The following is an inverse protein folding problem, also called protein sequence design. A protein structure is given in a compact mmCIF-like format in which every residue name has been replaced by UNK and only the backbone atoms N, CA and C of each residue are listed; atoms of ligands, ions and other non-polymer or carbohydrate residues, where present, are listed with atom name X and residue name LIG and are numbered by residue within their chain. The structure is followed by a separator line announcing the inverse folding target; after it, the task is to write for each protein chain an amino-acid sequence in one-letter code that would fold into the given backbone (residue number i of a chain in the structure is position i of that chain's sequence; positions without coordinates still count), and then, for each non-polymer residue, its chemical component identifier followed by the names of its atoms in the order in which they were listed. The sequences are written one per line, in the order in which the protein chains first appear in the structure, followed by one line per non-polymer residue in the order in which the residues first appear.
data_IF_927641595204
#
_entry.id   IF_927641595204
#
_cell.length_a   1.000
_cell.length_b   1.000
_cell.length_c   1.000
_cell.angle_alpha   90.00
_cell.angle_beta   90.00
_cell.angle_gamma   90.00
#
_symmetry.space_group_name_H-M   'P 1'
#
loop_
_entity.id
_entity.type
_entity.pdbx_description
1 polymer ?
#
# COMPACT_ATOMS: atom_id res chain seq x y z
N UNK A 1 38.70 -30.91 11.97
CA UNK A 1 40.14 -30.54 11.71
C UNK A 1 39.94 -29.02 11.27
N UNK A 2 41.32 -28.44 12.07
CA UNK A 2 41.47 -26.85 12.00
C UNK A 2 42.82 -26.98 11.25
N UNK A 3 42.63 -26.89 9.76
CA UNK A 3 43.91 -26.38 9.49
C UNK A 3 44.44 -25.04 9.29
N UNK A 4 45.85 -24.98 9.82
CA UNK A 4 46.98 -24.19 9.97
C UNK A 4 47.54 -24.21 8.90
N UNK A 5 47.67 -22.95 8.50
CA UNK A 5 48.52 -22.78 7.63
C UNK A 5 50.04 -22.34 8.20
N UNK A 6 51.34 -23.02 8.08
CA UNK A 6 52.34 -22.82 9.15
C UNK A 6 53.54 -22.22 8.43
N UNK A 7 53.05 -21.55 7.34
CA UNK A 7 54.03 -20.53 6.55
C UNK A 7 53.57 -18.86 7.04
N UNK A 8 52.86 -18.18 7.65
CA UNK A 8 52.43 -17.07 8.46
C UNK A 8 51.70 -17.51 9.85
N UNK A 9 51.75 -16.58 10.88
CA UNK A 9 51.34 -16.97 11.84
C UNK A 9 49.79 -16.54 11.97
N UNK A 10 49.32 -16.19 11.14
CA UNK A 10 48.11 -15.42 10.27
C UNK A 10 46.88 -16.33 10.39
N UNK A 11 46.29 -16.29 11.26
CA UNK A 11 44.28 -17.43 11.10
C UNK A 11 43.93 -17.15 10.21
N UNK A 12 43.78 -17.27 8.91
CA UNK A 12 43.43 -17.57 7.38
C UNK A 12 41.74 -16.99 8.23
N UNK A 13 41.42 -15.68 7.63
CA UNK A 13 40.10 -15.06 8.42
C UNK A 13 39.03 -16.07 7.19
N UNK A 14 38.16 -16.44 8.10
CA UNK A 14 36.93 -17.43 7.14
C UNK A 14 35.54 -16.91 7.03
N UNK A 15 36.62 -15.19 6.08
CA UNK A 15 34.87 -14.91 5.20
C UNK A 15 34.17 -15.07 5.05
N UNK A 16 33.74 -16.08 4.54
CA UNK A 16 32.56 -16.87 4.23
C UNK A 16 31.72 -17.27 5.11
N UNK A 17 32.51 -17.75 6.46
CA UNK A 17 31.47 -17.85 8.14
C UNK A 17 30.98 -16.32 8.82
N UNK A 18 32.06 -15.14 8.37
CA UNK A 18 31.34 -13.69 8.91
C UNK A 18 30.39 -13.45 7.96
N UNK A 19 30.16 -13.48 6.65
CA UNK A 19 29.26 -13.31 5.70
C UNK A 19 27.83 -14.32 6.22
N UNK A 20 28.18 -15.46 6.24
CA UNK A 20 26.92 -16.05 6.85
C UNK A 20 26.23 -15.27 7.73
N UNK A 21 26.88 -15.23 9.11
CA UNK A 21 26.45 -14.71 10.60
C UNK A 21 25.87 -13.39 9.89
N UNK A 22 26.48 -12.48 9.17
CA UNK A 22 25.44 -11.57 8.85
C UNK A 22 24.29 -11.52 8.14
N UNK A 23 24.57 -12.04 7.31
CA UNK A 23 22.97 -12.63 6.68
C UNK A 23 22.27 -13.51 7.78
N UNK A 24 22.53 -13.97 8.61
CA UNK A 24 21.69 -14.87 9.38
C UNK A 24 20.97 -13.44 10.75
N UNK A 25 21.85 -12.67 10.96
CA UNK A 25 21.35 -11.33 11.80
C UNK A 25 20.41 -10.58 11.08
N UNK A 26 21.26 -10.08 9.61
CA UNK A 26 20.34 -9.42 8.63
C UNK A 26 18.34 -10.09 8.71
N UNK A 27 18.41 -11.29 9.05
CA UNK A 27 16.88 -12.38 8.67
C UNK A 27 16.28 -12.16 9.61
N UNK A 28 17.06 -12.40 10.93
CA UNK A 28 17.14 -12.10 12.01
C UNK A 28 15.84 -10.69 12.63
N UNK A 29 16.86 -9.94 12.34
CA UNK A 29 15.92 -8.52 12.76
C UNK A 29 14.72 -8.49 11.34
N UNK A 30 14.81 -8.70 10.15
CA UNK A 30 13.75 -8.59 9.43
C UNK A 30 12.53 -9.39 10.17
N UNK A 31 12.65 -10.57 10.65
CA UNK A 31 11.78 -11.28 10.92
C UNK A 31 11.37 -11.60 12.47
N UNK A 32 11.69 -11.37 13.64
CA UNK A 32 11.47 -11.10 15.26
C UNK A 32 11.09 -9.91 15.38
N UNK A 33 11.39 -9.23 15.26
CA UNK A 33 10.17 -7.57 15.16
C UNK A 33 8.58 -8.15 14.85
N UNK A 34 8.31 -8.98 13.91
CA UNK A 34 7.16 -9.03 13.73
C UNK A 34 6.06 -10.52 14.14
N UNK A 35 7.61 -11.52 15.05
CA UNK A 35 6.81 -12.74 15.19
C UNK A 35 5.63 -12.40 16.40
N UNK A 36 5.98 -11.16 17.16
CA UNK A 36 4.92 -10.49 18.64
C UNK A 36 3.45 -9.63 17.73
N UNK A 37 2.54 -10.09 17.96
CA UNK A 37 1.35 -8.70 17.06
C UNK A 37 1.09 -7.57 18.42
N UNK A 38 1.25 -6.94 18.60
CA UNK A 38 0.68 -5.53 19.60
C UNK A 38 -0.86 -5.80 19.51
N UNK A 39 -0.82 -6.45 21.43
CA UNK A 39 -1.75 -6.22 22.10
C UNK A 39 -2.91 -4.76 21.61
N UNK A 40 -3.82 -4.66 21.65
CA UNK A 40 -4.81 -3.58 22.01
C UNK A 40 -4.89 -3.02 23.51
N UNK A 41 -4.39 -1.89 23.91
CA UNK A 41 -4.10 -1.56 25.12
C UNK A 41 -4.92 -1.93 25.87
N UNK A 42 -4.46 -1.71 27.09
CA UNK A 42 -6.08 -2.02 28.25
C UNK A 42 -6.40 -0.61 28.93
N UNK A 43 -5.99 0.73 28.23
CA UNK A 43 -6.57 1.99 28.10
C UNK A 43 -7.57 2.15 26.91
N UNK A 44 -7.16 1.75 26.03
CA UNK A 44 -8.41 1.55 24.60
C UNK A 44 -9.40 0.61 25.01
N UNK A 45 -9.33 -0.39 25.65
CA UNK A 45 -10.58 -1.73 25.99
C UNK A 45 -11.31 -0.79 27.22
N UNK A 46 -10.24 0.42 27.77
CA UNK A 46 -11.60 0.55 28.65
C UNK A 46 -12.57 2.14 28.62
N UNK A 47 -11.64 2.49 27.61
CA UNK A 47 -11.92 3.90 26.41
C UNK A 47 -13.65 3.10 25.53
N UNK A 48 -13.08 2.17 25.11
CA UNK A 48 -14.03 1.92 23.61
C UNK A 48 -14.69 0.48 23.69
N UNK A 49 -16.22 0.71 23.78
CA UNK A 49 -17.76 0.21 24.18
C UNK A 49 -18.22 -0.38 22.96
N UNK A 50 -17.90 -1.52 22.38
CA UNK A 50 -18.06 -2.33 21.03
C UNK A 50 -19.79 -2.34 21.13
N UNK A 51 -20.53 -1.88 21.64
CA UNK A 51 -21.74 -1.90 22.50
C UNK A 51 -22.18 -0.79 21.21
N UNK A 52 -21.28 0.41 21.55
CA UNK A 52 -21.70 1.53 20.14
C UNK A 52 -22.11 1.70 19.12
N UNK A 53 -21.52 0.35 18.20
CA UNK A 53 -21.40 0.11 16.67
C UNK A 53 -22.63 -0.99 16.64
N UNK A 54 -23.40 -1.40 17.38
CA UNK A 54 -24.62 -1.90 17.88
C UNK A 54 -25.85 -1.42 17.91
N UNK A 55 -27.06 -1.05 17.16
CA UNK A 55 -28.16 -0.74 17.02
C UNK A 55 -29.24 -1.55 17.06
N UNK A 56 -30.50 -1.63 18.01
CA UNK A 56 -31.79 -2.59 17.23
C UNK A 56 -32.36 -1.73 16.41
N UNK A 57 -32.03 -0.18 15.89
CA UNK A 57 -32.92 0.23 14.73
C UNK A 57 -32.14 -0.08 13.61
N UNK A 58 -32.72 -0.29 12.48
CA UNK A 58 -32.39 -0.37 10.77
C UNK A 58 -30.96 1.24 10.50
N UNK A 59 -30.02 0.58 10.50
CA UNK A 59 -29.16 1.47 9.66
C UNK A 59 -29.85 2.12 8.65
N UNK A 60 -28.95 3.36 8.28
CA UNK A 60 -29.61 3.97 6.52
C UNK A 60 -28.42 4.13 5.70
N UNK A 61 -27.58 3.05 6.50
CA UNK A 61 -26.17 2.93 5.06
C UNK A 61 -26.57 1.97 4.44
N UNK A 62 -26.05 1.77 3.47
CA UNK A 62 -26.16 1.04 2.18
C UNK A 62 -25.00 0.45 2.01
N UNK A 63 -25.00 -1.11 1.63
CA UNK A 63 -23.90 -2.29 1.25
C UNK A 63 -24.16 -2.86 0.18
N UNK A 64 -23.24 -2.90 -0.85
CA UNK A 64 -22.87 -3.92 -1.81
C UNK A 64 -21.88 -4.61 -2.14
N UNK A 65 -21.69 -5.68 -2.90
CA UNK A 65 -20.80 -6.09 -3.23
C UNK A 65 -20.49 -5.93 -4.51
N UNK A 66 -19.15 -5.66 -4.72
CA UNK A 66 -18.80 -6.05 -6.04
C UNK A 66 -17.19 -6.68 -6.63
N UNK A 67 -18.52 -7.85 -7.34
CA UNK A 67 -17.93 -9.21 -7.59
C UNK A 67 -17.23 -9.21 -8.95
N UNK A 68 -17.38 -8.02 -10.11
CA UNK A 68 -16.19 -8.18 -11.61
C UNK A 68 -15.38 -6.60 -11.41
N UNK A 69 -14.83 -7.35 -11.89
CA UNK A 69 -12.98 -6.38 -11.85
C UNK A 69 -13.27 -5.14 -12.39
N UNK A 70 -13.85 -5.17 -13.51
CA UNK A 70 -14.40 -4.20 -14.62
C UNK A 70 -15.50 -3.05 -13.85
N UNK A 71 -16.31 -3.68 -13.05
CA UNK A 71 -17.13 -2.74 -12.32
C UNK A 71 -16.50 -2.11 -10.88
N UNK A 72 -15.25 -2.66 -10.37
CA UNK A 72 -14.84 -2.29 -9.21
C UNK A 72 -13.87 -1.36 -9.98
N UNK A 73 -13.72 -1.08 -11.20
CA UNK A 73 -12.70 0.09 -11.80
C UNK A 73 -13.83 0.94 -11.75
N UNK A 74 -14.94 1.12 -12.43
CA UNK A 74 -15.89 1.74 -12.76
C UNK A 74 -16.35 2.40 -11.23
N UNK A 75 -16.63 1.86 -10.45
CA UNK A 75 -17.44 2.10 -9.21
C UNK A 75 -16.16 3.27 -8.22
N UNK A 76 -15.14 2.72 -8.95
CA UNK A 76 -13.91 3.55 -8.33
C UNK A 76 -13.80 5.61 -8.83
N UNK A 77 -13.98 4.96 -10.58
CA UNK A 77 -13.73 5.94 -10.79
C UNK A 77 -15.12 7.09 -10.98
N UNK A 78 -16.32 6.53 -10.55
CA UNK A 78 -17.68 7.28 -10.84
C UNK A 78 -17.38 8.00 -9.11
N UNK A 79 -17.14 6.84 -8.06
CA UNK A 79 -16.74 8.29 -7.07
C UNK A 79 -16.22 9.16 -6.86
N UNK A 80 -14.67 8.52 -7.46
CA UNK A 80 -14.04 9.91 -7.61
C UNK A 80 -14.19 11.51 -8.21
N UNK A 81 -15.03 10.67 -9.42
CA UNK A 81 -15.68 11.92 -10.46
C UNK A 81 -16.72 12.48 -10.06
N UNK A 82 -17.76 12.01 -8.99
CA UNK A 82 -18.97 12.91 -8.62
C UNK A 82 -17.99 13.46 -7.32
N UNK A 83 -16.97 13.18 -6.59
CA UNK A 83 -16.57 13.74 -5.38
C UNK A 83 -16.48 15.58 -5.09
N UNK A 84 -16.94 15.83 -4.23
CA UNK A 84 -17.00 17.46 -4.00
C UNK A 84 -15.83 18.32 -3.39
N UNK A 85 -16.21 17.56 -2.47
CA UNK A 85 -15.28 17.99 -1.05
C UNK A 85 -13.58 17.46 -0.76
N UNK A 86 -13.69 15.77 -0.88
CA UNK A 86 -12.38 15.10 -0.52
C UNK A 86 -12.88 13.85 -1.32
N UNK A 87 -11.34 13.04 -1.44
CA UNK A 87 -11.26 12.00 -2.22
C UNK A 87 -9.67 11.37 -1.03
N UNK A 88 -10.26 10.29 -0.64
CA UNK A 88 -9.20 9.67 0.39
C UNK A 88 -8.86 8.68 -0.53
N UNK A 89 -7.37 8.11 -0.77
CA UNK A 89 -7.49 6.60 -1.20
C UNK A 89 -6.00 6.00 -0.75
N UNK A 90 -6.15 5.21 -0.18
CA UNK A 90 -5.02 3.92 0.25
C UNK A 90 -5.28 2.76 -0.84
N UNK A 91 -3.76 2.15 -1.02
CA UNK A 91 -3.76 1.39 -1.95
C UNK A 91 -2.30 1.01 -1.50
N UNK A 92 -2.16 -0.47 -1.81
CA UNK A 92 -0.86 -1.34 -1.55
C UNK A 92 -0.37 -1.28 -2.85
N UNK A 93 -0.45 -1.50 -4.43
CA UNK A 93 -0.01 -1.44 -4.92
C UNK A 93 -0.46 -0.52 -6.21
N UNK A 94 0.02 0.30 -6.99
CA UNK A 94 -0.80 1.60 -8.17
C UNK A 94 0.48 1.53 -9.05
N UNK A 95 0.12 1.32 -10.40
CA UNK A 95 0.61 0.99 -11.60
C UNK A 95 0.44 2.33 -12.59
N UNK A 96 1.79 3.03 -13.29
CA UNK A 96 0.89 3.52 -14.35
C UNK A 96 0.44 3.15 -15.76
N UNK A 97 -0.54 1.58 -15.26
CA UNK A 97 -1.00 0.96 -16.73
C UNK A 97 -2.07 1.66 -16.88
N UNK A 98 -3.06 0.73 -17.83
CA UNK A 98 -4.17 1.93 -18.41
C UNK A 98 -5.09 2.28 -17.46
N UNK A 99 -5.68 1.01 -16.27
CA UNK A 99 -7.02 1.21 -15.79
C UNK A 99 -5.94 1.94 -14.60
N UNK A 100 -5.07 2.30 -13.91
CA UNK A 100 -3.79 2.95 -13.25
C UNK A 100 -3.97 4.42 -13.48
N UNK A 101 -3.97 4.59 -14.80
CA UNK A 101 -3.98 6.10 -15.60
C UNK A 101 -5.41 6.59 -15.36
N UNK A 102 -6.35 5.48 -15.25
CA UNK A 102 -7.73 5.91 -15.47
C UNK A 102 -8.16 6.36 -14.19
N UNK A 103 -7.61 6.09 -12.98
CA UNK A 103 -7.65 6.45 -11.81
C UNK A 103 -6.39 7.81 -11.35
N UNK A 104 -5.61 7.61 -11.87
CA UNK A 104 -4.79 9.27 -11.98
C UNK A 104 -5.47 10.08 -12.48
N UNK A 105 -5.62 9.98 -13.94
CA UNK A 105 -7.04 11.21 -14.56
C UNK A 105 -8.16 11.52 -13.66
N UNK A 106 -8.73 10.61 -13.22
CA UNK A 106 -9.91 11.13 -12.30
C UNK A 106 -9.48 11.96 -11.07
N UNK A 107 -8.30 11.24 -10.59
CA UNK A 107 -7.81 12.02 -8.81
C UNK A 107 -7.04 13.26 -9.70
N UNK A 108 -7.02 13.90 -10.57
CA UNK A 108 -6.41 15.07 -11.20
C UNK A 108 -7.55 16.06 -11.61
N UNK A 109 -8.45 15.17 -12.29
CA UNK A 109 -9.49 16.10 -12.40
C UNK A 109 -10.42 16.62 -11.35
N UNK A 110 -10.68 15.42 -10.06
CA UNK A 110 -11.09 16.01 -8.95
C UNK A 110 -10.35 17.01 -8.30
N UNK A 111 -8.95 17.25 -8.00
CA UNK A 111 -8.17 18.51 -7.74
C UNK A 111 -8.13 19.20 -8.23
N UNK A 112 -8.68 19.36 -10.04
CA UNK A 112 -8.74 20.65 -10.43
C UNK A 112 -10.22 20.97 -10.40
N UNK A 113 -11.19 20.44 -9.97
CA UNK A 113 -12.72 20.67 -8.97
C UNK A 113 -12.66 21.66 -7.76
N UNK A 114 -11.42 21.58 -7.46
CA UNK A 114 -10.79 22.11 -6.30
C UNK A 114 -11.53 20.97 -4.95
N UNK A 115 -11.50 19.41 -5.13
CA UNK A 115 -11.76 18.48 -4.70
C UNK A 115 -10.15 18.03 -3.36
N UNK A 116 -10.21 17.99 -2.46
CA UNK A 116 -8.88 17.98 -1.53
C UNK A 116 -8.93 15.98 -1.94
N UNK A 117 -7.33 15.61 -2.64
CA UNK A 117 -7.02 14.21 -2.06
C UNK A 117 -6.10 14.10 -1.99
N UNK A 118 -6.20 12.89 -1.00
CA UNK A 118 -5.38 12.52 0.02
C UNK A 118 -4.92 11.07 -0.52
N UNK A 119 -3.31 10.82 -1.21
CA UNK A 119 -3.32 9.42 -1.69
C UNK A 119 -2.36 9.01 -0.67
N UNK A 120 -2.19 7.81 -0.37
CA UNK A 120 -1.22 6.78 0.33
C UNK A 120 -0.93 5.53 -0.59
N UNK A 121 0.13 5.50 -0.69
CA UNK A 121 0.84 4.14 -1.38
C UNK A 121 1.77 3.51 -0.33
N UNK A 122 2.24 2.26 -0.12
CA UNK A 122 2.84 1.58 0.26
C UNK A 122 3.78 1.43 -0.60
N UNK A 123 5.54 1.64 0.41
CA UNK A 123 6.80 1.90 0.38
C UNK A 123 7.31 0.80 -0.79
N UNK A 124 7.03 -0.53 -1.04
CA UNK A 124 7.44 -1.26 -1.69
C UNK A 124 7.03 -0.62 -3.18
N UNK A 125 5.69 -0.62 -3.74
CA UNK A 125 5.80 -0.15 -5.03
C UNK A 125 5.37 1.51 -5.13
N UNK A 126 5.93 2.35 -4.14
CA UNK A 126 6.32 3.82 -3.83
C UNK A 126 7.85 3.47 -4.69
N UNK A 127 8.14 2.39 -4.52
CA UNK A 127 10.20 2.23 -4.92
C UNK A 127 9.91 1.32 -6.27
N UNK A 128 9.10 0.37 -6.57
CA UNK A 128 9.45 -0.21 -7.74
C UNK A 128 8.33 0.22 -8.96
N UNK A 129 7.48 0.80 -8.60
CA UNK A 129 6.54 1.59 -10.08
C UNK A 129 6.16 3.20 -9.83
N UNK A 130 6.65 3.60 -8.98
CA UNK A 130 6.14 5.67 -8.46
C UNK A 130 7.56 5.77 -8.40
N UNK A 131 8.52 5.57 -8.22
CA UNK A 131 10.01 6.43 -7.98
C UNK A 131 10.36 6.66 -9.90
N UNK A 132 10.65 7.71 -10.51
CA UNK A 132 10.99 8.09 -11.48
C UNK A 132 9.88 8.02 -12.40
N UNK A 133 9.21 7.68 -11.92
CA UNK A 133 7.80 7.49 -13.14
C UNK A 133 7.39 8.99 -13.59
N UNK A 134 6.73 9.17 -14.51
CA UNK A 134 6.49 10.92 -15.14
C UNK A 134 5.16 10.98 -14.93
N UNK A 135 4.12 9.91 -14.73
CA UNK A 135 2.86 10.09 -14.36
C UNK A 135 2.69 10.52 -12.77
N UNK A 136 3.44 9.72 -12.30
CA UNK A 136 3.45 9.52 -10.71
C UNK A 136 3.79 10.89 -9.92
N UNK A 137 5.04 11.76 -11.02
CA UNK A 137 5.27 13.00 -10.91
C UNK A 137 4.38 13.76 -11.07
N UNK A 138 3.57 13.80 -12.19
CA UNK A 138 2.68 14.64 -12.45
C UNK A 138 1.78 14.89 -11.60
N UNK A 139 1.18 13.86 -11.19
CA UNK A 139 0.08 13.16 -9.85
C UNK A 139 0.82 14.23 -8.44
N UNK A 140 1.60 13.57 -8.19
CA UNK A 140 2.31 14.71 -7.21
C UNK A 140 2.37 16.00 -7.04
N UNK A 141 2.87 16.71 -8.16
CA UNK A 141 3.02 17.74 -8.63
C UNK A 141 1.84 18.78 -8.63
N UNK A 142 0.54 18.08 -8.87
CA UNK A 142 -0.86 18.38 -9.15
C UNK A 142 -1.32 19.32 -7.42
N UNK A 143 -1.66 20.59 -7.52
CA UNK A 143 -2.76 21.77 -6.59
C UNK A 143 -3.12 20.49 -6.04
N UNK A 144 -3.83 20.60 -4.95
CA UNK A 144 -4.92 19.80 -3.80
C UNK A 144 -4.68 18.00 -4.08
N UNK A 145 -3.53 18.05 -4.71
CA UNK A 145 -3.36 16.65 -4.05
C UNK A 145 -1.93 15.99 -3.46
N UNK A 146 -2.22 15.82 -2.21
CA UNK A 146 -1.42 15.12 -1.01
C UNK A 146 -0.98 13.67 -1.52
N UNK A 147 0.42 13.19 -1.81
CA UNK A 147 0.70 12.04 -2.05
C UNK A 147 1.51 11.46 -1.27
N UNK A 148 1.50 10.39 -0.24
CA UNK A 148 2.60 9.71 0.83
C UNK A 148 3.10 8.52 0.46
N UNK A 149 3.91 8.32 0.97
CA UNK A 149 4.74 6.73 0.57
C UNK A 149 4.84 5.95 2.33
N UNK A 150 3.94 4.88 2.62
CA UNK A 150 4.58 4.98 4.06
C UNK A 150 5.32 3.50 3.74
N UNK A 151 6.35 3.93 4.88
CA UNK A 151 7.36 2.77 4.92
C UNK A 151 7.84 2.69 4.33
N UNK A 152 8.79 3.58 3.42
CA UNK A 152 9.69 3.72 2.32
C UNK A 152 10.84 2.11 2.40
N UNK A 153 11.00 1.66 1.21
CA UNK A 153 11.98 0.82 1.41
C UNK A 153 13.48 1.59 2.23
N UNK A 154 14.05 0.76 3.07
CA UNK A 154 15.21 0.99 3.62
C UNK A 154 15.93 0.00 4.19
N UNK A 155 16.87 -0.36 3.49
CA UNK A 155 17.75 -1.93 3.61
C UNK A 155 18.79 -1.52 5.05
N UNK A 156 18.41 -0.73 5.24
CA UNK A 156 19.79 -0.28 6.83
C UNK A 156 18.77 -0.95 7.86
N UNK A 157 17.70 -0.85 7.86
CA UNK A 157 16.55 -0.68 8.47
C UNK A 157 15.67 -2.10 8.36
N UNK A 158 16.09 -3.19 8.17
CA UNK A 158 15.72 -4.77 8.25
C UNK A 158 14.03 -4.66 9.17
N UNK A 159 14.30 -4.28 10.34
CA UNK A 159 13.23 -4.22 11.28
C UNK A 159 11.44 -3.66 11.13
N UNK A 160 12.20 -2.58 10.35
CA UNK A 160 10.82 -2.27 9.87
C UNK A 160 9.53 -2.49 7.90
N UNK A 161 10.83 -3.38 7.62
CA UNK A 161 10.84 -3.80 5.63
C UNK A 161 9.44 -4.45 5.84
N UNK A 162 9.17 -5.40 6.97
CA UNK A 162 7.98 -6.32 6.84
C UNK A 162 6.24 -5.27 7.52
N UNK A 163 6.71 -3.82 8.00
CA UNK A 163 5.20 -3.22 7.96
C UNK A 163 4.85 -2.31 6.50
N UNK A 164 3.59 -3.23 6.24
CA UNK A 164 3.18 -3.14 4.72
C UNK A 164 1.94 -2.45 5.16
N UNK A 165 1.47 -1.61 3.82
CA UNK A 165 0.43 -1.33 4.04
C UNK A 165 -0.72 -1.97 3.38
N UNK A 166 -1.01 -2.61 3.31
CA UNK A 166 -2.08 -3.68 2.70
C UNK A 166 -3.58 -3.04 2.31
N UNK A 167 -3.85 -2.03 2.74
CA UNK A 167 -5.57 -1.65 2.66
C UNK A 167 -5.19 -1.18 0.80
N UNK A 168 -6.81 -1.31 0.75
CA UNK A 168 -7.19 -0.67 -0.44
C UNK A 168 -8.68 -0.17 -0.02
N UNK A 169 -8.45 0.72 -0.08
CA UNK A 169 -9.79 1.76 -0.37
C UNK A 169 -10.00 3.34 -0.97
N UNK A 170 -11.19 3.25 -1.10
CA UNK A 170 -11.41 4.93 -1.57
C UNK A 170 -12.98 5.15 -0.75
N UNK A 171 -12.32 6.38 -0.07
CA UNK A 171 -13.47 7.24 0.85
C UNK A 171 -13.86 8.52 -0.02
N UNK A 172 -14.83 9.15 -0.27
CA UNK A 172 -15.14 10.35 -0.91
C UNK A 172 -16.75 11.22 -0.14
N UNK A 173 -16.20 12.33 0.42
CA UNK A 173 -17.11 13.44 0.87
C UNK A 173 -18.04 12.83 2.10
N UNK A 174 -17.35 12.14 2.99
CA UNK A 174 -17.58 11.25 4.12
C UNK A 174 -18.60 10.32 4.37
N UNK A 175 -19.22 9.72 2.97
CA UNK A 175 -20.28 9.58 2.71
C UNK A 175 -20.43 8.89 1.31
N UNK A 176 -19.29 7.80 0.61
CA UNK A 176 -19.45 6.86 0.36
C UNK A 176 -17.49 6.00 0.55
N UNK A 177 -18.13 5.06 0.74
CA UNK A 177 -17.03 3.94 0.95
C UNK A 177 -16.59 3.00 0.04
N UNK A 178 -15.57 2.87 -0.37
CA UNK A 178 -15.27 1.15 -1.23
C UNK A 178 -13.76 0.64 -0.75
N UNK A 179 -14.09 -0.55 0.18
CA UNK A 179 -12.96 -1.40 0.32
C UNK A 179 -12.90 -2.83 -0.16
N UNK A 180 -11.50 -3.60 -0.67
CA UNK A 180 -11.30 -4.42 -0.95
C UNK A 180 -10.00 -5.16 -1.19
N UNK A 181 -9.97 -6.15 -1.66
CA UNK A 181 -8.23 -6.99 -1.88
C UNK A 181 -7.72 -6.19 -3.02
N UNK A 182 -9.01 -5.86 -4.16
CA UNK A 182 -8.52 -5.36 -5.46
C UNK A 182 -7.47 -3.89 -5.49
N UNK A 183 -5.81 -3.99 -5.85
CA UNK A 183 -5.00 -3.12 -6.34
C UNK A 183 -5.14 -2.48 -7.69
N UNK A 184 -4.88 -1.27 -7.56
CA UNK A 184 -5.27 -0.30 -8.37
C UNK A 184 -3.71 -0.50 -9.33
N UNK A 185 -4.15 -1.59 -10.33
CA UNK A 185 -3.19 -2.10 -11.54
C UNK A 185 -4.21 -3.09 -12.57
N UNK A 186 -4.43 -2.90 -13.60
CA UNK A 186 -4.76 -3.93 -14.96
C UNK A 186 -4.83 -5.38 -14.35
N UNK A 187 -4.12 -5.86 -13.66
CA UNK A 187 -4.28 -6.90 -12.72
C UNK A 187 -6.38 -6.97 -12.19
N UNK A 188 -6.19 -6.19 -11.60
CA UNK A 188 -7.47 -5.88 -10.74
C UNK A 188 -8.59 -4.94 -11.38
N UNK A 189 -8.04 -4.59 -12.66
CA UNK A 189 -9.43 -3.68 -13.22
C UNK A 189 -9.34 -4.87 -14.26
N UNK A 190 -10.67 -4.70 -14.81
CA UNK A 190 -10.75 -6.25 -15.82
C UNK A 190 -10.70 -5.01 -17.75
N UNK A 191 -9.57 -6.00 -18.13
CA UNK A 191 -9.30 -5.74 -19.55
C UNK A 191 -8.14 -7.20 -20.15
N UNK A 192 -7.11 -7.78 -19.15
CA UNK A 192 -6.34 -8.73 -19.75
C UNK A 192 -6.73 -10.03 -20.72
N UNK A 193 -7.82 -9.92 -21.38
CA UNK A 193 -8.22 -10.79 -21.86
C UNK A 193 -8.50 -10.53 -23.53
N UNK A 194 -8.69 -9.12 -23.60
CA UNK A 194 -9.62 -8.93 -24.90
C UNK A 194 -8.26 -8.17 -25.73
N UNK A 195 -6.92 -8.32 -25.57
CA UNK A 195 -5.80 -8.24 -25.96
C UNK A 195 -5.12 -9.15 -27.38
N UNK A 196 -6.57 -10.06 -27.66
CA UNK A 196 -6.16 -11.19 -28.29
C UNK A 196 -6.75 -11.00 -29.73
N UNK A 197 -7.15 -10.01 -30.00
CA UNK A 197 -8.07 -10.15 -31.16
C UNK A 197 -7.63 -8.96 -31.94
N UNK A 198 -6.93 -8.38 -32.03
CA UNK A 198 -5.94 -7.59 -32.91
C UNK A 198 -4.79 -8.32 -33.89
#
# INVERSE_FOLDING_TARGET
MRTYDLKTGKKKIRWGRFCLIAVLLYIAALTIPYVQHKKVSDHYKKQFDPQECYSEEPGKERAAYITDNTEALEYRLKMIREAKEEVIVSTFDFNADTGGKDVMSALIEAAHRNVHVRLIVDGISGFLDMLGDPYFQALASTDNIEVKVYNPVNLLKPWTMQARLHDKYVITDSSMYLLGGRNTTNLFFGRLWKASEY
#
